data_IF_011151269604
#
_entry.id   IF_011151269604
#
_cell.length_a   1.000
_cell.length_b   1.000
_cell.length_c   1.000
_cell.angle_alpha   90.00
_cell.angle_beta   90.00
_cell.angle_gamma   90.00
#
_symmetry.space_group_name_H-M   'P 1'
#
loop_
_entity.id
_entity.type
_entity.pdbx_description
1 polymer ?
#
# COMPACT_ATOMS: atom_id res chain seq x y z
N UNK A 1 42.82 25.47 37.24
CA UNK A 1 41.99 24.63 37.19
C UNK A 1 40.65 25.50 36.39
N UNK A 2 40.38 25.69 35.33
CA UNK A 2 38.85 26.55 34.67
C UNK A 2 37.87 26.21 35.42
N UNK A 3 37.21 26.75 36.46
CA UNK A 3 35.76 26.48 37.02
C UNK A 3 34.77 26.93 35.88
N UNK A 4 34.70 26.34 35.14
CA UNK A 4 33.33 26.44 33.88
C UNK A 4 31.88 26.69 34.93
N UNK A 5 30.99 27.73 35.08
CA UNK A 5 30.32 27.59 35.81
C UNK A 5 28.60 27.48 34.89
N UNK A 6 28.32 26.56 35.66
CA UNK A 6 27.18 25.86 35.32
C UNK A 6 26.16 26.49 34.57
N UNK A 7 25.97 27.55 34.52
CA UNK A 7 25.46 28.50 33.35
C UNK A 7 26.12 28.41 31.98
N UNK A 8 27.26 28.79 31.80
CA UNK A 8 27.73 28.36 30.07
C UNK A 8 27.69 26.62 29.67
N UNK A 9 27.60 25.91 30.36
CA UNK A 9 27.42 24.57 29.96
C UNK A 9 25.99 24.70 29.72
N UNK A 10 25.15 25.02 30.54
CA UNK A 10 23.54 24.88 29.78
C UNK A 10 23.36 25.59 28.35
N UNK A 11 24.10 26.92 28.57
CA UNK A 11 23.52 27.47 27.29
C UNK A 11 25.09 26.87 26.03
N UNK A 12 25.73 26.38 26.24
CA UNK A 12 26.27 25.09 25.37
C UNK A 12 25.68 24.26 24.38
N UNK A 13 24.81 23.80 25.73
CA UNK A 13 24.02 22.37 25.44
C UNK A 13 22.65 23.07 24.78
N UNK A 14 21.98 24.39 24.93
CA UNK A 14 21.09 24.31 24.68
C UNK A 14 21.77 24.64 23.03
N UNK A 15 22.65 25.70 22.64
CA UNK A 15 22.91 25.89 21.28
C UNK A 15 23.46 24.74 20.38
N UNK A 16 24.28 23.48 21.21
CA UNK A 16 24.25 22.31 20.09
C UNK A 16 22.98 21.56 19.90
N UNK A 17 21.90 21.21 21.06
CA UNK A 17 20.71 21.04 20.65
C UNK A 17 19.99 21.76 19.59
N UNK A 18 19.53 22.79 19.48
CA UNK A 18 19.20 23.61 18.37
C UNK A 18 20.07 23.52 17.33
N UNK A 19 21.34 23.42 17.33
CA UNK A 19 22.02 23.49 15.72
C UNK A 19 21.48 21.84 14.95
N UNK A 20 21.75 20.58 16.32
CA UNK A 20 21.23 19.69 15.71
C UNK A 20 19.57 19.39 15.30
N UNK A 21 19.19 20.20 16.39
CA UNK A 21 17.63 20.01 15.61
C UNK A 21 17.56 21.11 13.96
N UNK A 22 17.85 21.94 13.83
CA UNK A 22 18.09 22.94 12.40
C UNK A 22 19.10 21.89 11.28
N UNK A 23 20.11 21.02 11.84
CA UNK A 23 20.15 20.18 10.97
C UNK A 23 19.60 19.21 10.47
N UNK A 24 18.44 18.26 11.57
CA UNK A 24 17.81 17.13 11.04
C UNK A 24 16.60 18.39 9.96
N UNK A 25 16.24 19.23 10.93
CA UNK A 25 15.15 19.64 9.96
C UNK A 25 15.06 19.77 8.44
N UNK A 26 15.37 20.01 7.35
CA UNK A 26 15.33 19.39 5.99
C UNK A 26 15.55 17.89 5.49
N UNK A 27 16.34 17.18 6.65
CA UNK A 27 15.80 15.81 6.54
C UNK A 27 14.23 15.10 6.68
N UNK A 28 13.66 16.01 7.75
CA UNK A 28 12.41 15.56 8.32
C UNK A 28 11.46 16.14 7.34
N UNK A 29 11.76 17.57 6.85
CA UNK A 29 11.10 18.29 5.94
C UNK A 29 11.09 17.39 4.65
N UNK A 30 11.97 16.70 4.29
CA UNK A 30 12.23 15.61 2.73
C UNK A 30 11.34 14.85 3.15
N UNK A 31 11.83 13.48 4.36
CA UNK A 31 11.40 12.46 4.96
C UNK A 31 9.66 12.61 4.81
N UNK A 32 8.80 13.56 5.59
CA UNK A 32 7.84 14.30 5.45
C UNK A 32 6.75 14.45 4.22
N UNK A 33 7.62 14.68 3.41
CA UNK A 33 7.44 15.32 1.90
C UNK A 33 7.07 13.94 1.30
N UNK A 34 8.05 13.22 1.54
CA UNK A 34 8.20 11.78 0.80
C UNK A 34 7.18 11.28 1.08
N UNK A 35 6.45 10.96 2.62
CA UNK A 35 5.85 10.24 3.23
C UNK A 35 4.32 11.16 2.69
N UNK A 36 4.21 12.01 2.06
CA UNK A 36 2.89 12.38 2.32
C UNK A 36 2.57 12.16 0.43
N UNK A 37 3.26 11.83 -0.28
CA UNK A 37 3.53 11.71 -1.70
C UNK A 37 3.67 9.94 -1.99
N UNK A 38 4.26 9.08 -1.26
CA UNK A 38 3.90 7.73 -1.28
C UNK A 38 2.77 6.87 -0.81
N UNK A 39 2.82 6.31 -1.78
CA UNK A 39 1.44 5.60 -1.87
C UNK A 39 2.13 4.12 -2.27
N UNK A 40 1.76 3.39 -1.15
CA UNK A 40 2.02 1.76 -1.06
C UNK A 40 1.65 1.04 -2.03
N UNK A 41 2.21 0.05 -2.80
CA UNK A 41 1.79 -0.94 -3.58
C UNK A 41 1.37 -2.10 -2.75
N UNK A 42 -0.12 -2.62 -2.32
CA UNK A 42 0.13 -4.48 -2.39
C UNK A 42 -0.40 -5.21 -2.94
N UNK A 43 0.89 -6.49 -3.14
CA UNK A 43 0.49 -7.14 -4.70
C UNK A 43 0.11 -8.53 -4.27
N UNK A 44 -0.96 -8.65 -4.39
CA UNK A 44 -1.09 -10.30 -4.28
C UNK A 44 -1.28 -10.89 -5.88
N UNK A 45 -1.43 -12.37 -5.20
CA UNK A 45 -1.62 -13.55 -6.19
C UNK A 45 -2.82 -14.01 -6.16
N UNK A 46 -2.85 -15.19 -5.65
CA UNK A 46 -3.69 -16.20 -5.29
C UNK A 46 -4.35 -15.68 -3.51
N UNK A 47 -5.73 -16.07 -3.69
CA UNK A 47 -6.47 -15.49 -2.54
C UNK A 47 -7.57 -16.69 -2.20
N UNK A 48 -7.12 -18.03 -1.29
CA UNK A 48 -7.86 -19.10 -1.11
C UNK A 48 -7.45 -19.93 -1.95
N UNK A 49 -6.67 -19.96 -3.00
CA UNK A 49 -6.97 -20.78 -3.74
C UNK A 49 -6.23 -22.26 -3.68
N UNK A 50 -6.28 -22.72 -4.82
CA UNK A 50 -5.74 -24.36 -5.05
C UNK A 50 -4.63 -24.93 -4.32
N UNK A 51 -3.83 -25.82 -3.20
CA UNK A 51 -3.18 -26.01 -3.14
C UNK A 51 -2.02 -26.88 -4.34
N UNK A 52 -2.11 -26.22 -5.29
CA UNK A 52 -1.45 -27.05 -6.20
C UNK A 52 -0.63 -25.50 -6.87
N UNK A 53 -0.93 -24.54 -6.16
CA UNK A 53 0.01 -23.30 -6.08
C UNK A 53 0.90 -22.80 -5.21
N UNK A 54 2.11 -22.68 -5.41
CA UNK A 54 3.51 -22.11 -4.43
C UNK A 54 2.61 -21.66 -3.20
N UNK A 55 2.88 -21.85 -2.35
CA UNK A 55 2.55 -21.57 -1.13
C UNK A 55 2.81 -20.25 -0.72
N UNK A 56 4.07 -19.51 -1.49
CA UNK A 56 4.56 -18.46 -0.84
C UNK A 56 3.59 -17.29 -2.01
N UNK A 57 2.49 -17.69 -3.00
CA UNK A 57 2.11 -16.74 -3.80
C UNK A 57 0.25 -17.26 -3.52
N UNK A 58 0.00 -17.63 -2.39
CA UNK A 58 -1.04 -17.85 -1.77
C UNK A 58 -1.07 -16.72 -0.36
N UNK A 59 -2.56 -16.22 -0.16
CA UNK A 59 -3.15 -16.30 0.85
C UNK A 59 -4.28 -16.13 1.30
N UNK A 60 -4.58 -17.05 2.80
CA UNK A 60 -5.86 -17.33 2.99
C UNK A 60 -6.78 -16.31 2.74
N UNK A 61 -8.33 -16.69 2.18
CA UNK A 61 -9.56 -15.47 2.11
C UNK A 61 -9.41 -14.57 3.56
N UNK A 62 -9.64 -15.19 5.04
CA UNK A 62 -9.68 -14.75 5.49
C UNK A 62 -8.66 -13.73 6.29
N UNK A 63 -7.36 -13.84 5.94
CA UNK A 63 -5.98 -13.51 5.99
C UNK A 63 -6.30 -11.95 5.47
N UNK A 64 -6.57 -12.03 4.21
CA UNK A 64 -6.96 -10.77 3.02
C UNK A 64 -8.27 -10.09 3.72
N UNK A 65 -9.10 -10.89 4.17
CA UNK A 65 -10.28 -9.68 4.27
C UNK A 65 -10.04 -9.22 5.73
N UNK A 66 -9.09 -9.66 6.57
CA UNK A 66 -8.67 -8.60 7.84
C UNK A 66 -8.02 -7.91 7.44
N UNK A 67 -6.96 -8.02 6.07
CA UNK A 67 -6.52 -6.80 5.46
C UNK A 67 -6.92 -5.70 5.41
N UNK A 68 -8.33 -6.35 4.24
CA UNK A 68 -8.98 -5.04 3.77
C UNK A 68 -9.42 -4.25 5.12
N UNK A 69 -10.53 -5.08 5.92
CA UNK A 69 -11.03 -4.65 7.20
C UNK A 69 -10.28 -3.86 7.80
N UNK A 70 -8.76 -3.74 8.41
CA UNK A 70 -8.01 -3.01 8.79
C UNK A 70 -7.42 -2.00 8.02
N UNK A 71 -7.57 -1.76 6.36
CA UNK A 71 -7.09 -0.56 5.93
C UNK A 71 -8.52 -0.04 5.76
N UNK A 72 -9.74 -0.45 6.12
CA UNK A 72 -10.91 0.43 5.95
C UNK A 72 -11.13 1.12 6.90
N UNK A 73 -11.54 0.74 8.14
CA UNK A 73 -11.03 1.14 9.81
C UNK A 73 -10.06 2.01 9.65
N UNK A 74 -9.14 1.90 9.34
CA UNK A 74 -8.06 3.11 8.92
C UNK A 74 -7.89 4.49 8.27
N UNK A 75 -9.31 4.22 7.52
CA UNK A 75 -9.32 5.12 6.79
C UNK A 75 -8.19 5.50 5.08
N UNK A 76 -7.76 4.67 5.44
CA UNK A 76 -7.41 4.04 3.89
C UNK A 76 -8.28 4.24 2.12
N UNK A 77 -8.03 4.87 1.66
CA UNK A 77 -8.50 4.78 0.01
C UNK A 77 -7.64 3.16 -0.40
N UNK A 78 -8.52 2.36 -0.43
CA UNK A 78 -7.78 1.34 -1.51
C UNK A 78 -8.28 1.41 -3.24
N UNK A 79 -6.96 1.78 -3.86
CA UNK A 79 -7.17 2.41 -5.39
C UNK A 79 -6.52 1.02 -6.27
N UNK A 80 -7.37 1.95 -7.37
CA UNK A 80 -6.64 0.66 -8.91
C UNK A 80 -5.42 1.60 -8.92
N UNK A 81 -4.50 0.98 -9.72
CA UNK A 81 -3.28 1.73 -10.37
C UNK A 81 -3.15 2.78 -11.28
N UNK A 82 -4.38 2.75 -11.70
CA UNK A 82 -5.09 4.10 -12.38
C UNK A 82 -5.93 5.16 -11.86
N UNK A 83 -6.31 5.10 -10.78
CA UNK A 83 -6.65 6.03 -9.90
C UNK A 83 -5.42 6.87 -9.46
N UNK A 84 -4.46 5.60 -8.79
CA UNK A 84 -3.37 6.19 -8.41
C UNK A 84 -2.47 7.38 -9.35
N UNK A 85 -2.44 6.81 -10.43
CA UNK A 85 -1.48 7.46 -11.45
C UNK A 85 -2.49 8.65 -11.60
N UNK A 86 -3.53 8.74 -11.97
CA UNK A 86 -4.21 9.76 -12.39
C UNK A 86 -4.68 11.23 -10.96
N UNK A 87 -4.44 9.98 -9.91
CA UNK A 87 -4.09 11.32 -8.69
C UNK A 87 -2.49 11.94 -8.58
N UNK A 88 -1.62 11.35 -8.85
CA UNK A 88 -0.43 12.02 -9.45
C UNK A 88 -0.48 13.20 -10.63
N UNK A 89 -1.01 12.68 -11.99
CA UNK A 89 -0.99 13.53 -12.78
C UNK A 89 -1.51 14.38 -12.55
N UNK A 90 -2.43 14.74 -11.90
CA UNK A 90 -3.80 15.99 -11.21
C UNK A 90 -2.90 16.62 -9.60
N UNK A 91 -1.99 16.45 -9.60
CA UNK A 91 -1.26 17.11 -8.21
C UNK A 91 -2.15 17.00 -7.50
N UNK A 92 -2.65 15.81 -7.28
CA UNK A 92 -3.76 15.22 -5.68
C UNK A 92 -2.76 14.47 -4.96
N UNK A 93 -2.80 15.27 -3.58
CA UNK A 93 -2.65 14.86 -1.99
C UNK A 93 -3.36 13.47 -1.77
N UNK A 94 -2.49 12.31 -1.91
CA UNK A 94 -2.71 11.40 -2.21
C UNK A 94 -3.32 10.52 -0.64
N UNK A 95 -2.70 11.61 0.07
CA UNK A 95 -2.76 11.10 2.06
C UNK A 95 -2.55 9.22 2.32
N UNK A 96 -3.96 9.10 3.06
CA UNK A 96 -4.10 7.88 3.00
C UNK A 96 -4.60 6.61 1.91
N UNK A 97 -3.52 6.93 1.39
CA UNK A 97 -4.10 5.74 0.48
C UNK A 97 -2.93 4.41 0.12
N UNK A 98 -3.89 3.56 -0.57
CA UNK A 98 -2.73 1.90 -0.69
C UNK A 98 -3.63 1.50 -2.23
N UNK A 99 -2.63 0.75 -3.47
CA UNK A 99 -2.80 0.40 -4.20
C UNK A 99 -3.14 -1.09 -3.72
N UNK A 100 -4.34 -1.63 -4.44
CA UNK A 100 -4.12 -3.31 -4.49
C UNK A 100 -3.76 -3.78 -5.96
N UNK A 101 -3.09 -5.01 -6.20
CA UNK A 101 -2.93 -5.34 -7.58
C UNK A 101 -2.86 -7.12 -6.96
N UNK A 102 -3.62 -7.29 -7.94
CA UNK A 102 -3.49 -9.05 -8.05
C UNK A 102 -2.92 -9.83 -9.75
N UNK A 103 -2.31 -10.61 -9.40
CA UNK A 103 -1.37 -10.81 -10.90
C UNK A 103 -1.52 -11.97 -10.77
N UNK A 104 -1.62 -12.78 -12.27
CA UNK A 104 -1.61 -14.00 -12.70
C UNK A 104 -3.47 -14.10 -13.59
N UNK A 105 -4.43 -13.65 -12.71
CA UNK A 105 -5.49 -13.43 -13.15
C UNK A 105 -5.92 -14.73 -12.94
N UNK A 106 -5.86 -15.81 -11.53
CA UNK A 106 -6.18 -16.73 -10.87
C UNK A 106 -8.10 -16.76 -11.09
N UNK A 107 -8.76 -17.61 -10.89
CA UNK A 107 -10.20 -17.50 -10.52
C UNK A 107 -10.43 -17.19 -9.22
N UNK A 108 -9.63 -17.48 -8.28
CA UNK A 108 -10.29 -17.00 -6.70
C UNK A 108 -10.01 -15.57 -6.85
N UNK A 109 -9.22 -15.07 -7.66
CA UNK A 109 -9.53 -13.49 -7.84
C UNK A 109 -11.01 -13.29 -8.18
N UNK A 110 -11.44 -13.61 -8.97
CA UNK A 110 -13.13 -13.51 -8.84
C UNK A 110 -14.17 -13.88 -8.30
N UNK A 111 -13.96 -15.03 -7.99
CA UNK A 111 -14.68 -15.66 -6.75
C UNK A 111 -14.21 -15.29 -5.20
N UNK A 112 -13.53 -14.87 -4.78
CA UNK A 112 -13.18 -14.76 -3.33
C UNK A 112 -12.80 -13.41 -2.90
N UNK A 113 -11.57 -12.70 -4.20
CA UNK A 113 -11.45 -11.11 -3.81
C UNK A 113 -12.47 -10.20 -4.52
N UNK A 114 -13.05 -10.42 -5.24
CA UNK A 114 -13.99 -9.36 -6.40
C UNK A 114 -15.65 -8.95 -4.41
N UNK A 115 -15.85 -9.79 -4.41
CA UNK A 115 -16.64 -10.30 -3.72
C UNK A 115 -16.24 -8.83 -2.10
N UNK A 116 -15.15 -9.10 -1.71
CA UNK A 116 -14.25 -8.67 -0.82
C UNK A 116 -14.27 -7.07 -0.99
N UNK A 117 -13.40 -7.11 -2.56
CA UNK A 117 -13.42 -5.60 -2.17
C UNK A 117 -14.95 -4.40 -2.58
N UNK A 118 -15.80 -5.21 -3.20
CA UNK A 118 -17.54 -4.89 -3.15
C UNK A 118 -17.35 -4.59 -1.77
N UNK A 119 -17.90 -5.39 -0.87
CA UNK A 119 -17.90 -5.40 0.48
C UNK A 119 -17.25 -3.96 1.47
N UNK A 120 -15.93 -3.59 1.07
CA UNK A 120 -15.29 -2.92 1.75
C UNK A 120 -14.73 -1.45 0.56
N UNK A 121 -16.19 -1.18 -0.45
CA UNK A 121 -15.64 -0.30 -1.13
C UNK A 121 -14.55 -0.23 -1.69
N UNK A 122 -13.61 -0.96 -2.07
CA UNK A 122 -12.33 -0.79 -2.46
C UNK A 122 -11.84 -1.34 -4.00
N UNK A 123 -11.52 -0.66 -4.66
CA UNK A 123 -10.62 -0.35 -5.92
C UNK A 123 -9.57 -1.05 -5.87
N UNK A 124 -8.61 -2.23 -7.07
CA UNK A 124 -7.57 -2.57 -7.77
C UNK A 124 -7.52 -2.68 -8.85
N UNK A 125 -6.41 -3.37 -9.02
CA UNK A 125 -6.20 -3.27 -10.42
C UNK A 125 -6.16 -5.39 -10.54
N UNK A 126 -5.98 -5.64 -12.06
CA UNK A 126 -5.60 -6.89 -12.07
C UNK A 126 -4.41 -6.88 -13.14
N UNK A 127 -3.66 -7.93 -13.03
CA UNK A 127 -2.95 -7.91 -14.18
C UNK A 127 -2.95 -9.73 -15.01
N UNK A 128 -3.31 -9.63 -15.76
CA UNK A 128 -4.09 -10.69 -16.15
C UNK A 128 -3.15 -11.36 -17.99
N UNK A 129 -2.30 -12.61 -17.33
CA UNK A 129 -1.64 -13.20 -18.56
C UNK A 129 -2.83 -13.75 -19.68
N UNK A 130 -2.32 -13.35 -20.43
CA UNK A 130 -3.37 -13.62 -21.84
C UNK A 130 -3.33 -15.08 -21.80
N UNK A 131 -2.23 -15.88 -22.00
CA UNK A 131 -1.85 -17.09 -22.34
C UNK A 131 -2.63 -18.28 -21.48
N UNK A 132 -3.23 -17.55 -20.33
CA UNK A 132 -3.86 -18.49 -19.10
C UNK A 132 -5.31 -18.02 -18.89
N UNK A 133 -6.23 -16.91 -19.42
CA UNK A 133 -7.39 -16.94 -19.83
C UNK A 133 -8.29 -18.05 -20.16
N UNK A 134 -8.96 -17.83 -19.64
CA UNK A 134 -10.02 -19.44 -19.85
C UNK A 134 -9.42 -21.09 -19.47
N UNK A 135 -8.00 -20.73 -18.94
CA UNK A 135 -7.74 -22.16 -18.61
C UNK A 135 -8.02 -22.73 -16.86
N UNK A 136 -8.13 -23.74 -16.82
CA UNK A 136 -8.66 -24.27 -15.66
C UNK A 136 -7.73 -23.41 -14.57
N UNK A 137 -8.80 -22.99 -13.47
CA UNK A 137 -8.13 -22.31 -12.38
C UNK A 137 -7.70 -20.67 -12.76
N UNK A 138 -7.86 -20.05 -13.70
CA UNK A 138 -7.63 -18.85 -14.28
C UNK A 138 -9.23 -18.24 -14.58
N UNK A 139 -9.14 -16.78 -14.55
CA UNK A 139 -10.11 -16.77 -15.28
C UNK A 139 -10.67 -16.27 -16.49
N UNK A 140 -11.83 -16.56 -17.26
CA UNK A 140 -12.22 -16.22 -18.67
C UNK A 140 -12.57 -14.73 -19.17
N UNK A 141 -12.76 -14.71 -20.52
CA UNK A 141 -13.02 -13.58 -20.36
C UNK A 141 -14.53 -13.14 -19.73
N UNK A 142 -15.63 -13.78 -19.54
CA UNK A 142 -16.68 -13.34 -18.75
C UNK A 142 -16.22 -12.70 -17.49
N UNK A 143 -15.57 -13.84 -16.85
CA UNK A 143 -15.55 -13.13 -15.36
C UNK A 143 -14.27 -11.98 -15.55
N UNK A 144 -13.72 -11.47 -16.46
CA UNK A 144 -12.68 -10.62 -16.77
C UNK A 144 -13.63 -9.44 -16.89
N UNK A 145 -14.71 -9.42 -17.58
CA UNK A 145 -15.39 -8.32 -17.99
C UNK A 145 -16.48 -7.99 -16.85
N UNK A 146 -16.61 -8.34 -15.92
CA UNK A 146 -17.23 -7.88 -14.58
C UNK A 146 -16.41 -7.52 -13.80
N UNK A 147 -14.88 -7.56 -13.53
CA UNK A 147 -13.92 -6.69 -12.74
C UNK A 147 -13.96 -5.36 -13.30
N UNK A 148 -13.93 -5.02 -14.36
CA UNK A 148 -14.29 -3.37 -14.87
C UNK A 148 -15.47 -2.84 -14.55
#
# INVERSE_FOLDING_TARGET
>A
MIKIKSKWIKIVLLVLVVAAAAAAKPFYDGYSEYRKNAVPVLEYHSVGGSDEWPAEVIIKTEVFEKQLQYLHNNGYRMLSMEQMIDGFKNGKDMGKAVVLTFDDGYMDNYTNVFPLLKKYNANASFFIVQSKIGKPNYMGHNEISELI
#
